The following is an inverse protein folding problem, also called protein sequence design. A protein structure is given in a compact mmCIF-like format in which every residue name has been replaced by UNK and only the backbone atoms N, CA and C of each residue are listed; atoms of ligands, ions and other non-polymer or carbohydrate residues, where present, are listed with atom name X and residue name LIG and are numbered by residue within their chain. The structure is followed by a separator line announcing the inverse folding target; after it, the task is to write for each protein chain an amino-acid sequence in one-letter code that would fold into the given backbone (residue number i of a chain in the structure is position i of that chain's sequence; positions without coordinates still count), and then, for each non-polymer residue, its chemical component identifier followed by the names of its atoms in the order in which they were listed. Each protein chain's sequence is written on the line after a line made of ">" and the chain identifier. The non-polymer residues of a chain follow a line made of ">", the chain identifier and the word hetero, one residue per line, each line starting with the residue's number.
data_IF_581195488950
#
_entry.id   IF_581195488950
#
_cell.length_a   1.000
_cell.length_b   1.000
_cell.length_c   1.000
_cell.angle_alpha   90.00
_cell.angle_beta   90.00
_cell.angle_gamma   90.00
#
_symmetry.space_group_name_H-M   'P 1'
#
loop_
_entity.id
_entity.type
_entity.pdbx_description
1 polymer ?
#
# COMPACT_ATOMS: atom_id res chain seq x y z
N UNK A 1 -18.74 -24.31 -29.02
CA UNK A 1 -18.81 -22.98 -28.13
C UNK A 1 -18.39 -23.61 -27.12
N UNK A 2 -16.99 -23.89 -26.52
CA UNK A 2 -16.14 -24.26 -25.65
C UNK A 2 -15.73 -23.38 -24.53
N UNK A 3 -16.56 -22.30 -23.67
CA UNK A 3 -16.18 -21.15 -23.03
C UNK A 3 -14.53 -21.25 -22.49
N UNK A 4 -13.47 -20.98 -22.61
CA UNK A 4 -12.36 -21.30 -21.78
C UNK A 4 -12.40 -20.25 -21.14
N UNK A 5 -12.48 -19.90 -19.93
CA UNK A 5 -12.50 -18.84 -18.66
C UNK A 5 -11.36 -18.35 -18.31
N UNK A 6 -10.82 -17.38 -18.72
CA UNK A 6 -9.43 -17.03 -18.54
C UNK A 6 -9.32 -16.75 -17.11
N UNK A 7 -7.94 -17.26 -16.67
CA UNK A 7 -6.87 -16.35 -16.38
C UNK A 7 -6.70 -15.63 -15.01
N UNK A 8 -6.09 -16.20 -13.87
CA UNK A 8 -5.56 -15.57 -13.07
C UNK A 8 -4.97 -15.77 -11.87
N UNK A 9 -3.15 -15.90 -12.24
CA UNK A 9 -2.51 -16.31 -11.76
C UNK A 9 -1.90 -15.75 -10.06
N UNK A 10 -1.78 -16.07 -9.33
CA UNK A 10 -0.85 -15.58 -8.47
C UNK A 10 -0.17 -15.97 -6.81
N UNK A 11 0.12 -16.65 -6.85
CA UNK A 11 0.83 -17.41 -5.33
C UNK A 11 0.38 -17.39 -4.27
N UNK A 12 0.04 -18.70 -3.43
CA UNK A 12 0.16 -19.46 -1.71
C UNK A 12 -1.28 -18.40 -1.00
N UNK A 13 -2.30 -17.82 -1.68
CA UNK A 13 -3.28 -17.20 -0.93
C UNK A 13 -4.30 -18.33 -0.34
N UNK A 14 -4.41 -18.55 0.49
CA UNK A 14 -5.21 -19.64 1.33
C UNK A 14 -6.57 -18.78 1.38
N UNK A 15 -7.46 -19.39 1.03
CA UNK A 15 -9.11 -18.77 1.32
C UNK A 15 -9.52 -19.01 3.13
N UNK A 16 -9.98 -18.06 3.86
CA UNK A 16 -10.62 -18.48 5.10
C UNK A 16 -11.86 -18.17 4.70
N UNK A 17 -12.30 -16.70 4.78
CA UNK A 17 -14.26 -17.28 4.11
C UNK A 17 -14.24 -16.21 3.17
N UNK A 18 -15.04 -16.74 2.57
CA UNK A 18 -15.85 -16.15 1.22
C UNK A 18 -17.38 -15.52 2.34
N UNK A 19 -17.79 -14.29 1.61
CA UNK A 19 -18.99 -13.69 2.18
C UNK A 19 -19.41 -12.78 0.64
N UNK A 20 -20.57 -12.93 -0.26
CA UNK A 20 -21.59 -11.85 -0.58
C UNK A 20 -22.38 -10.95 -0.01
N UNK A 21 -22.18 -9.98 -0.99
CA UNK A 21 -23.60 -8.85 -0.83
C UNK A 21 -23.90 -8.38 -1.80
N UNK A 22 -25.22 -8.59 -2.33
CA UNK A 22 -25.95 -7.98 -3.30
C UNK A 22 -26.44 -6.47 -2.84
N UNK A 23 -26.25 -5.32 -3.61
CA UNK A 23 -26.69 -4.06 -2.95
C UNK A 23 -26.99 -3.47 -4.07
N UNK A 24 -28.34 -2.77 -4.74
CA UNK A 24 -29.44 -3.12 -6.08
C UNK A 24 -28.58 -3.56 -6.70
N UNK A 25 -27.77 -3.01 -8.26
CA UNK A 25 -27.18 -3.88 -8.94
C UNK A 25 -25.28 -4.21 -9.02
N UNK A 26 -24.93 -4.03 -7.59
CA UNK A 26 -24.02 -4.00 -7.33
C UNK A 26 -23.76 -5.47 -6.43
N UNK A 27 -22.41 -6.31 -6.72
CA UNK A 27 -22.31 -7.26 -5.98
C UNK A 27 -21.22 -7.34 -5.50
N UNK A 28 -21.05 -7.15 -3.89
CA UNK A 28 -19.60 -7.28 -3.32
C UNK A 28 -19.25 -8.77 -3.11
N UNK A 29 -17.97 -9.11 -3.21
CA UNK A 29 -17.18 -10.04 -2.76
C UNK A 29 -16.18 -9.65 -1.48
N UNK A 30 -16.33 -10.02 -0.09
CA UNK A 30 -15.39 -10.20 0.56
C UNK A 30 -14.54 -11.93 1.09
N UNK A 31 -13.17 -11.21 0.58
CA UNK A 31 -13.08 -12.68 0.37
C UNK A 31 -11.95 -12.29 1.69
N UNK A 32 -11.87 -12.84 2.90
CA UNK A 32 -10.51 -12.78 4.49
C UNK A 32 -9.79 -14.37 3.41
N UNK A 33 -8.39 -13.47 3.19
CA UNK A 33 -7.21 -14.22 2.72
C UNK A 33 -6.26 -14.88 3.92
N UNK A 34 -5.29 -15.95 3.58
CA UNK A 34 -4.00 -15.68 3.92
C UNK A 34 -3.09 -15.93 3.36
N UNK A 35 -1.40 -15.33 3.05
CA UNK A 35 -0.25 -15.38 2.64
C UNK A 35 0.61 -15.68 3.56
N UNK A 36 1.65 -16.09 3.20
CA UNK A 36 3.23 -15.61 3.52
C UNK A 36 3.96 -14.00 4.56
N UNK A 37 2.58 -13.27 3.58
CA UNK A 37 2.84 -11.99 4.32
C UNK A 37 1.77 -11.36 5.80
N UNK A 38 1.13 -12.44 5.90
CA UNK A 38 -0.25 -12.32 6.78
C UNK A 38 -1.30 -12.19 6.06
N UNK A 39 -2.45 -11.82 6.73
CA UNK A 39 -3.53 -12.01 6.96
C UNK A 39 -4.30 -10.81 6.32
N UNK A 40 -5.54 -10.40 4.94
CA UNK A 40 -6.03 -9.22 4.28
C UNK A 40 -7.84 -9.87 4.22
N UNK A 41 -8.24 -8.84 4.21
CA UNK A 41 -9.32 -8.56 3.23
C UNK A 41 -9.92 -8.12 1.61
N UNK A 42 -9.71 -8.60 0.96
CA UNK A 42 -10.40 -8.37 -0.24
C UNK A 42 -11.25 -8.36 -0.32
N UNK A 43 -11.84 -6.87 -0.37
CA UNK A 43 -13.28 -6.67 -0.91
C UNK A 43 -13.35 -6.33 -2.55
N UNK A 44 -13.86 -6.62 -3.10
CA UNK A 44 -14.28 -6.64 -4.85
C UNK A 44 -15.79 -6.06 -4.90
N UNK A 45 -16.53 -4.78 -5.51
CA UNK A 45 -16.86 -4.61 -6.04
C UNK A 45 -17.61 -5.27 -7.53
N UNK A 46 -18.50 -5.69 -7.86
CA UNK A 46 -18.61 -6.38 -9.18
C UNK A 46 -19.86 -5.36 -10.11
N UNK A 47 -19.59 -4.51 -10.82
CA UNK A 47 -21.17 -4.28 -12.10
C UNK A 47 -21.13 -4.71 -13.07
N UNK A 48 -22.20 -4.45 -13.86
CA UNK A 48 -22.03 -4.98 -15.21
C UNK A 48 -20.82 -4.58 -16.24
N UNK A 49 -20.42 -3.39 -15.62
CA UNK A 49 -19.38 -2.75 -16.30
C UNK A 49 -18.04 -2.94 -15.98
N UNK A 50 -17.53 -3.30 -14.78
CA UNK A 50 -16.61 -3.12 -13.89
C UNK A 50 -16.13 -3.57 -12.63
N UNK A 51 -14.82 -4.11 -12.45
CA UNK A 51 -15.12 -4.57 -11.14
C UNK A 51 -13.95 -3.50 -10.40
N UNK A 52 -14.01 -3.45 -9.39
CA UNK A 52 -13.00 -2.74 -8.94
C UNK A 52 -12.79 -3.21 -7.46
N UNK A 53 -11.36 -3.59 -7.14
CA UNK A 53 -11.26 -3.70 -5.26
C UNK A 53 -9.77 -3.46 -4.65
N UNK A 54 -10.84 -3.23 -3.14
CA UNK A 54 -9.85 -2.79 -2.36
C UNK A 54 -9.18 -4.03 -1.13
N UNK A 55 -8.06 -3.98 -0.95
CA UNK A 55 -7.06 -4.59 -0.26
C UNK A 55 -7.20 -4.31 1.42
N UNK A 56 -7.68 -4.68 2.48
CA UNK A 56 -7.68 -4.53 3.95
C UNK A 56 -7.07 -5.01 4.45
N UNK A 57 -6.00 -4.60 5.17
CA UNK A 57 -5.27 -5.28 6.00
C UNK A 57 -6.09 -5.92 7.12
N UNK A 58 -5.36 -6.71 7.76
CA UNK A 58 -5.88 -7.63 8.33
C UNK A 58 -6.61 -7.03 10.09
N UNK A 59 -5.44 -6.42 10.45
CA UNK A 59 -5.43 -5.00 11.82
C UNK A 59 -6.74 -3.95 11.34
N UNK A 60 -7.10 -3.56 10.33
CA UNK A 60 -7.62 -2.96 9.73
C UNK A 60 -9.29 -3.30 9.56
N UNK A 61 -9.55 -4.40 9.97
CA UNK A 61 -11.17 -4.93 9.64
C UNK A 61 -11.73 -4.17 10.79
N UNK A 62 -11.60 -4.13 12.01
CA UNK A 62 -12.18 -3.82 13.05
C UNK A 62 -11.99 -1.68 12.55
N UNK A 63 -11.43 -1.34 12.25
CA UNK A 63 -11.63 -0.04 11.94
C UNK A 63 -12.65 0.28 10.69
N UNK A 64 -12.34 -0.43 9.69
CA UNK A 64 -13.46 -0.38 9.18
C UNK A 64 -15.04 -0.72 9.35
N UNK A 65 -15.15 -1.69 10.36
CA UNK A 65 -16.29 -1.70 11.00
C UNK A 65 -16.78 -0.86 11.81
N UNK A 66 -16.24 -0.23 12.61
CA UNK A 66 -16.05 1.30 13.22
C UNK A 66 -16.61 2.28 12.44
N UNK A 67 -16.23 2.55 11.28
CA UNK A 67 -16.42 3.58 10.69
C UNK A 67 -18.02 3.24 9.72
N UNK A 68 -18.53 1.87 9.18
CA UNK A 68 -19.08 1.72 8.36
C UNK A 68 -20.75 1.46 9.72
N UNK A 69 -19.86 1.22 11.63
CA UNK A 69 -21.18 1.68 12.61
C UNK A 69 -21.74 3.16 12.37
N UNK A 70 -20.29 4.49 12.04
CA UNK A 70 -20.75 5.70 12.23
C UNK A 70 -21.39 6.14 10.72
N UNK A 71 -21.25 5.68 10.10
CA UNK A 71 -21.82 5.83 8.45
C UNK A 71 -23.63 4.86 8.68
N UNK A 72 -23.46 3.89 9.34
CA UNK A 72 -24.92 3.57 8.94
C UNK A 72 -26.05 3.55 10.47
N UNK A 73 -25.35 5.02 10.74
CA UNK A 73 -26.04 5.11 12.05
C UNK A 73 -27.08 6.12 11.84
N UNK A 74 -28.57 5.32 11.80
CA UNK A 74 -29.72 5.82 11.68
C UNK A 74 -30.19 7.37 12.34
N UNK A 75 -29.87 7.60 13.79
CA UNK A 75 -29.97 8.73 14.42
C UNK A 75 -28.48 9.70 14.38
N UNK A 76 -27.54 9.68 13.20
CA UNK A 76 -26.95 11.01 12.73
C UNK A 76 -26.95 10.84 11.37
N UNK A 77 -28.11 12.04 10.68
CA UNK A 77 -27.82 12.43 9.12
C UNK A 77 -26.85 12.73 9.27
N UNK A 78 -26.31 13.43 9.70
CA UNK A 78 -24.74 14.27 9.23
C UNK A 78 -23.57 13.56 8.97
N UNK A 79 -23.28 12.93 8.29
CA UNK A 79 -22.10 12.18 7.80
C UNK A 79 -20.72 12.88 6.95
N UNK A 80 -20.14 13.01 7.75
CA UNK A 80 -18.48 13.61 6.93
C UNK A 80 -17.66 12.08 6.51
N UNK A 81 -16.83 13.28 5.70
CA UNK A 81 -16.00 12.28 4.83
C UNK A 81 -14.46 11.95 6.00
N UNK A 82 -13.87 10.70 6.32
CA UNK A 82 -13.09 10.32 7.34
C UNK A 82 -11.72 9.84 6.26
N UNK A 83 -10.76 9.74 6.91
CA UNK A 83 -9.23 9.27 6.46
C UNK A 83 -9.01 8.03 7.50
N UNK A 84 -8.80 6.82 6.94
CA UNK A 84 -8.08 5.78 7.94
C UNK A 84 -6.41 5.45 7.35
N UNK A 85 -5.57 6.01 7.94
CA UNK A 85 -3.87 5.46 7.25
C UNK A 85 -3.90 3.87 8.19
N UNK A 86 -3.27 2.84 7.10
CA UNK A 86 -2.99 1.60 7.83
C UNK A 86 -1.72 1.22 7.29
N UNK A 87 -0.42 0.97 7.83
CA UNK A 87 0.52 0.81 7.55
C UNK A 87 1.12 1.73 6.46
N UNK A 88 0.96 1.38 5.00
CA UNK A 88 1.06 2.32 3.84
C UNK A 88 0.06 2.32 2.75
N UNK A 89 -0.71 2.44 3.72
CA UNK A 89 -2.11 2.49 2.24
C UNK A 89 -2.70 3.36 3.32
N UNK A 90 -3.53 4.18 2.65
CA UNK A 90 -4.59 5.08 2.86
C UNK A 90 -5.91 5.33 2.78
N UNK A 91 -6.78 4.98 3.42
CA UNK A 91 -8.35 4.76 3.06
C UNK A 91 -8.79 6.27 2.97
N UNK A 92 -9.59 6.47 2.25
CA UNK A 92 -10.63 7.53 2.05
C UNK A 92 -11.95 7.08 1.91
N UNK A 93 -13.20 7.20 2.66
CA UNK A 93 -14.57 7.44 3.07
C UNK A 93 -14.90 8.69 2.63
N UNK A 94 -15.26 9.02 1.25
CA UNK A 94 -16.45 10.11 0.75
C UNK A 94 -17.42 9.69 0.72
N UNK A 95 -18.51 10.46 1.55
CA UNK A 95 -19.96 10.27 1.87
C UNK A 95 -20.59 11.22 0.30
N UNK A 96 -21.12 10.75 -0.93
CA UNK A 96 -21.92 11.25 -1.94
C UNK A 96 -23.14 10.94 -2.07
N UNK A 97 -23.95 11.96 -2.74
CA UNK A 97 -25.40 11.87 -3.02
C UNK A 97 -25.63 12.37 -4.41
N UNK A 98 -26.34 11.37 -5.09
CA UNK A 98 -26.81 11.35 -6.58
C UNK A 98 -28.48 11.33 -6.54
N UNK A 99 -28.73 11.09 -7.68
CA UNK A 99 -30.27 11.07 -8.16
C UNK A 99 -30.65 9.60 -7.65
N UNK A 100 -29.83 8.65 -7.50
CA UNK A 100 -30.16 7.04 -7.05
C UNK A 100 -29.84 6.91 -5.71
N UNK A 101 -29.55 8.59 -4.78
CA UNK A 101 -29.16 8.00 -3.72
C UNK A 101 -27.71 8.46 -2.40
N UNK A 102 -28.01 8.36 -1.73
CA UNK A 102 -27.05 8.71 -1.25
C UNK A 102 -26.12 7.18 -1.09
N UNK A 103 -24.79 7.39 -0.91
CA UNK A 103 -23.51 6.43 -1.17
C UNK A 103 -21.93 6.68 -0.13
N UNK A 104 -21.02 5.63 0.21
CA UNK A 104 -20.22 5.98 0.74
C UNK A 104 -18.81 5.43 -0.78
N UNK A 105 -18.19 6.28 -1.25
CA UNK A 105 -16.93 6.24 -1.68
C UNK A 105 -15.76 5.82 -0.76
N UNK A 106 -15.18 4.31 -0.99
CA UNK A 106 -14.42 4.16 -0.16
C UNK A 106 -12.85 3.87 -1.48
N UNK A 107 -12.05 4.66 -0.86
CA UNK A 107 -10.91 4.54 -2.00
C UNK A 107 -9.70 3.78 -1.15
N UNK A 108 -8.87 2.91 -1.18
CA UNK A 108 -7.45 2.61 -1.18
C UNK A 108 -6.72 3.36 -2.36
N UNK A 109 -5.83 3.77 -1.31
CA UNK A 109 -4.56 4.76 -2.40
C UNK A 109 -3.62 3.96 -1.42
N UNK A 110 -2.20 3.92 -2.35
CA UNK A 110 -0.96 2.92 -1.79
C UNK A 110 0.20 3.48 -2.45
N UNK A 111 1.57 3.74 -1.75
CA UNK A 111 2.69 4.23 -2.37
C UNK A 111 2.85 3.15 -3.90
N UNK A 112 2.45 1.43 -3.75
CA UNK A 112 2.72 0.74 -4.76
C UNK A 112 1.98 0.67 -5.62
N UNK A 113 0.54 0.68 -5.72
CA UNK A 113 -0.83 0.65 -6.45
C UNK A 113 -1.21 1.88 -6.77
N UNK A 114 -1.89 1.62 -8.10
CA UNK A 114 -3.15 2.58 -8.15
C UNK A 114 -4.18 3.21 -7.22
N UNK A 115 -4.52 4.26 -7.24
CA UNK A 115 -5.51 4.32 -6.21
C UNK A 115 -7.05 3.38 -6.67
N UNK A 116 -7.50 2.44 -6.27
CA UNK A 116 -8.41 1.37 -6.05
C UNK A 116 -9.66 2.21 -5.33
N UNK A 117 -10.85 2.25 -6.03
CA UNK A 117 -12.46 2.40 -5.45
C UNK A 117 -13.32 1.91 -5.55
N UNK A 118 -14.26 1.72 -4.42
CA UNK A 118 -14.98 0.61 -4.14
C UNK A 118 -16.34 1.87 -3.98
N UNK A 119 -17.70 1.45 -4.62
CA UNK A 119 -19.01 2.10 -3.77
C UNK A 119 -19.92 2.00 -3.82
N UNK A 120 -20.10 1.78 -2.46
CA UNK A 120 -21.02 1.29 -1.31
C UNK A 120 -22.56 2.23 -1.38
N UNK A 121 -23.31 1.45 -2.01
CA UNK A 121 -25.00 2.29 -2.02
C UNK A 121 -25.63 2.32 -0.52
N UNK A 122 -25.95 3.85 -0.44
CA UNK A 122 -26.64 3.25 1.08
C UNK A 122 -27.94 2.47 0.99
N UNK A 123 -28.50 2.24 -0.07
CA UNK A 123 -29.61 1.10 -0.27
C UNK A 123 -30.46 1.83 -1.07
N UNK A 124 -32.02 1.02 -0.60
CA UNK A 124 -33.42 1.53 -1.34
C UNK A 124 -34.12 2.37 0.01
N UNK A 125 -35.15 1.95 0.10
CA UNK A 125 -36.16 2.80 0.92
C UNK A 125 -36.04 2.87 2.34
N UNK A 126 -34.47 2.58 3.03
CA UNK A 126 -34.13 2.24 4.25
C UNK A 126 -32.52 2.26 4.47
N UNK A 127 -32.06 2.56 3.25
CA UNK A 127 -30.48 2.90 3.63
C UNK A 127 -29.72 1.31 4.34
N UNK A 128 -30.38 0.56 4.05
CA UNK A 128 -30.02 -0.93 4.32
C UNK A 128 -28.66 -1.06 3.67
N UNK A 129 -28.07 -0.87 2.67
CA UNK A 129 -27.03 -1.04 2.00
C UNK A 129 -25.68 -1.14 2.94
N UNK A 130 -25.65 0.03 4.07
CA UNK A 130 -24.55 0.41 4.38
C UNK A 130 -24.51 -0.51 5.64
N UNK A 131 -25.76 -0.44 6.25
CA UNK A 131 -25.96 -1.80 7.32
C UNK A 131 -25.66 -2.97 7.04
N UNK A 132 -26.36 -3.20 5.50
CA UNK A 132 -25.76 -4.89 5.19
C UNK A 132 -24.00 -4.89 5.23
N UNK A 133 -23.59 -3.96 4.72
CA UNK A 133 -22.05 -3.73 4.25
C UNK A 133 -21.23 -4.26 6.01
N UNK A 134 -21.97 -3.42 6.71
CA UNK A 134 -21.26 -3.68 8.48
C UNK A 134 -21.46 -4.86 9.44
N UNK A 135 -22.59 -5.42 8.74
CA UNK A 135 -23.29 -6.54 9.32
C UNK A 135 -21.81 -7.47 8.95
N UNK A 136 -22.11 -7.87 7.38
CA UNK A 136 -21.12 -8.90 6.87
C UNK A 136 -19.05 -8.35 7.53
N UNK A 137 -18.89 -6.97 7.75
CA UNK A 137 -17.78 -7.17 7.96
C UNK A 137 -17.66 -7.24 9.49
N UNK A 138 -18.64 -7.23 10.34
CA UNK A 138 -18.71 -7.62 12.29
C UNK A 138 -18.48 -9.44 12.41
N UNK A 139 -18.99 -10.00 11.11
CA UNK A 139 -18.97 -11.59 10.86
C UNK A 139 -17.32 -11.90 10.64
N UNK A 140 -17.18 -10.89 9.60
CA UNK A 140 -15.81 -11.14 9.04
C UNK A 140 -14.37 -10.41 10.25
N UNK A 141 -15.02 -9.75 11.11
CA UNK A 141 -13.99 -9.09 12.10
C UNK A 141 -14.33 -10.30 13.64
N UNK A 142 -15.43 -10.94 13.50
CA UNK A 142 -15.06 -12.16 14.64
C UNK A 142 -14.39 -13.20 13.91
N UNK A 143 -14.55 -14.02 12.80
CA UNK A 143 -14.12 -14.78 12.54
C UNK A 143 -12.54 -14.44 12.33
N UNK A 144 -11.80 -13.77 11.85
CA UNK A 144 -10.32 -13.15 12.00
C UNK A 144 -10.20 -12.99 13.34
N UNK A 145 -10.75 -12.84 14.22
CA UNK A 145 -10.38 -12.78 15.62
C UNK A 145 -10.15 -14.62 16.27
N UNK A 146 -11.18 -15.75 15.67
CA UNK A 146 -10.90 -16.96 15.58
C UNK A 146 -9.69 -17.41 15.12
N UNK A 147 -9.20 -17.35 14.20
CA UNK A 147 -7.90 -17.52 13.78
C UNK A 147 -6.50 -17.16 14.77
N UNK A 148 -6.67 -16.60 15.36
CA UNK A 148 -5.28 -16.08 16.42
C UNK A 148 -5.13 -17.01 17.56
N UNK A 149 -6.10 -17.88 17.78
CA UNK A 149 -5.67 -18.91 18.50
C UNK A 149 -4.38 -19.77 18.18
N UNK A 150 -3.45 -19.58 18.94
CA UNK A 150 -2.54 -20.90 18.64
C UNK A 150 -2.98 -22.31 19.41
N UNK A 151 -3.39 -23.03 18.39
CA UNK A 151 -3.50 -24.43 17.93
C UNK A 151 -2.29 -25.03 19.32
N UNK A 152 -2.91 -24.80 20.81
CA UNK A 152 -2.29 -25.76 22.18
C UNK A 152 -3.23 -27.40 22.04
N UNK A 153 -2.97 -28.14 20.92
CA UNK A 153 -3.22 -29.64 21.09
C UNK A 153 -2.49 -30.13 20.31
N UNK A 154 -1.29 -30.70 20.70
CA UNK A 154 -0.75 -31.91 20.51
C UNK A 154 0.52 -31.89 21.08
N UNK A 155 0.89 -31.48 22.51
CA UNK A 155 2.42 -32.22 22.77
C UNK A 155 1.93 -33.96 23.44
N UNK A 156 2.71 -34.80 22.61
CA UNK A 156 2.76 -35.80 23.32
C UNK A 156 4.50 -36.65 22.55
N UNK A 157 5.45 -37.03 23.36
CA UNK A 157 6.71 -36.94 23.40
C UNK A 157 6.95 -38.87 23.33
N UNK A 158 6.65 -39.28 22.10
CA UNK A 158 7.20 -40.99 21.91
C UNK A 158 8.38 -41.10 21.55
N UNK A 159 8.99 -41.42 22.70
CA UNK A 159 10.06 -41.94 22.91
C UNK A 159 9.79 -43.70 22.43
N UNK A 160 10.55 -43.57 21.57
CA UNK A 160 10.93 -45.35 21.43
C UNK A 160 12.31 -45.52 20.72
N UNK A 161 13.25 -46.48 21.68
CA UNK A 161 14.84 -46.20 22.19
C UNK A 161 15.31 -47.80 21.16
N UNK A 162 16.72 -47.18 20.72
CA UNK A 162 17.33 -48.43 20.64
C UNK A 162 17.53 -49.20 18.86
N UNK A 163 18.64 -49.22 18.25
CA UNK A 163 18.98 -50.11 17.27
C UNK A 163 20.30 -49.32 16.56
N UNK A 164 21.28 -50.10 17.06
CA UNK A 164 22.81 -50.31 16.73
C UNK A 164 23.11 -51.01 15.49
N UNK A 165 23.82 -50.31 14.41
CA UNK A 165 25.45 -51.12 14.04
C UNK A 165 26.09 -49.74 13.09
N UNK A 166 27.50 -49.70 13.57
CA UNK A 166 28.37 -50.16 12.30
C UNK A 166 28.71 -49.28 11.48
N UNK A 167 29.99 -48.93 11.53
CA UNK A 167 31.29 -48.09 10.21
C UNK A 167 31.03 -49.54 9.19
N UNK A 168 31.26 -48.83 7.90
CA UNK A 168 32.11 -49.47 6.77
C UNK A 168 32.77 -48.33 5.80
N UNK A 169 33.97 -47.68 5.69
CA UNK A 169 34.12 -46.85 4.15
C UNK A 169 34.96 -47.41 3.30
N UNK A 170 34.56 -46.82 2.31
CA UNK A 170 35.36 -47.33 0.44
C UNK A 170 34.97 -46.26 0.01
N UNK A 171 35.41 -44.88 -0.16
CA UNK A 171 36.81 -45.53 -1.35
C UNK A 171 36.80 -45.78 -2.56
N UNK A 172 36.56 -44.46 -3.01
CA UNK A 172 37.79 -44.33 -4.56
C UNK A 172 37.68 -42.91 -5.18
N UNK A 173 38.46 -42.43 -4.97
CA UNK A 173 39.53 -41.23 -5.95
C UNK A 173 39.27 -40.97 -7.58
N UNK A 174 39.41 -40.14 -7.97
CA UNK A 174 39.95 -39.22 -9.17
C UNK A 174 39.40 -38.25 -9.38
N UNK A 175 40.17 -36.95 -9.15
CA UNK A 175 41.33 -36.26 -9.14
C UNK A 175 41.43 -35.95 -10.89
N UNK A 176 41.46 -34.53 -10.95
CA UNK A 176 42.14 -33.38 -11.64
C UNK A 176 41.74 -32.33 -12.40
N UNK A 177 41.63 -31.00 -11.72
CA UNK A 177 42.83 -29.97 -11.87
C UNK A 177 42.71 -29.66 -13.09
N UNK A 178 42.41 -28.01 -13.90
CA UNK A 178 43.31 -27.02 -12.60
C UNK A 178 42.88 -25.76 -13.31
N UNK A 179 42.54 -24.55 -12.33
CA UNK A 179 42.26 -22.99 -12.63
C UNK A 179 43.36 -22.62 -13.69
N UNK A 180 43.61 -21.48 -13.78
CA UNK A 180 42.70 -20.36 -14.41
C UNK A 180 43.65 -19.51 -15.72
N UNK A 181 42.77 -18.57 -16.62
CA UNK A 181 43.23 -17.45 -16.52
C UNK A 181 42.19 -15.82 -17.39
N UNK A 182 42.38 -14.86 -16.76
CA UNK A 182 42.33 -13.34 -17.69
C UNK A 182 41.65 -13.31 -18.59
N UNK A 183 40.76 -12.17 -18.50
CA UNK A 183 40.74 -10.70 -19.21
C UNK A 183 41.06 -10.89 -20.86
N UNK A 184 39.83 -9.88 -21.78
CA UNK A 184 39.85 -8.69 -22.07
C UNK A 184 38.25 -8.57 -21.93
N UNK A 185 38.21 -6.73 -22.34
CA UNK A 185 37.16 -6.39 -22.69
C UNK A 185 36.51 -6.29 -23.93
N UNK A 186 34.92 -6.45 -23.94
CA UNK A 186 34.13 -5.79 -25.20
C UNK A 186 33.36 -4.82 -25.06
N UNK A 187 32.75 -3.76 -24.99
CA UNK A 187 31.68 -2.64 -24.49
C UNK A 187 30.90 -2.95 -25.86
N UNK A 188 29.34 -2.93 -25.90
CA UNK A 188 28.62 -2.56 -26.93
C UNK A 188 26.98 -2.56 -26.01
N UNK A 189 27.07 -1.46 -25.94
CA UNK A 189 25.63 -0.55 -25.46
C UNK A 189 24.24 -0.51 -26.30
N UNK A 190 23.69 -1.34 -25.86
CA UNK A 190 22.28 -1.45 -26.33
C UNK A 190 21.14 -0.76 -24.48
N UNK A 191 21.14 0.64 -24.86
CA UNK A 191 19.94 1.24 -24.16
C UNK A 191 18.69 1.06 -24.96
N UNK A 192 17.64 0.51 -24.36
CA UNK A 192 16.18 0.80 -24.61
C UNK A 192 15.57 1.94 -24.25
N UNK A 193 14.90 2.96 -24.97
CA UNK A 193 14.80 4.18 -24.83
C UNK A 193 13.58 4.22 -23.83
N UNK A 194 14.70 5.12 -22.28
CA UNK A 194 13.31 5.47 -21.87
C UNK A 194 13.92 7.49 -22.42
N UNK A 195 12.83 8.26 -22.41
CA UNK A 195 12.73 9.64 -23.11
C UNK A 195 13.61 10.31 -21.83
N UNK A 196 14.50 11.15 -22.34
CA UNK A 196 15.37 12.05 -21.53
C UNK A 196 14.65 12.74 -21.01
N UNK A 197 14.85 13.18 -19.65
CA UNK A 197 14.86 13.86 -18.34
C UNK A 197 15.25 15.38 -18.78
N UNK A 198 15.34 16.12 -19.71
CA UNK A 198 14.77 17.31 -20.19
C UNK A 198 13.83 18.13 -21.50
N UNK A 199 13.01 18.49 -20.41
CA UNK A 199 12.46 19.43 -20.37
C UNK A 199 11.29 19.98 -19.37
N UNK A 200 12.34 20.21 -17.83
CA UNK A 200 11.29 21.29 -17.03
C UNK A 200 12.12 21.99 -16.08
N UNK A 201 13.00 22.64 -16.83
CA UNK A 201 14.09 23.75 -16.23
C UNK A 201 13.79 24.98 -16.36
N UNK A 202 12.42 25.65 -16.88
CA UNK A 202 12.22 26.91 -17.18
C UNK A 202 12.11 28.06 -15.66
N UNK A 203 12.29 27.58 -14.66
CA UNK A 203 12.04 28.11 -13.17
C UNK A 203 13.37 28.29 -12.46
N UNK A 204 14.43 27.56 -12.52
CA UNK A 204 15.96 28.06 -12.17
C UNK A 204 16.43 27.56 -10.95
N UNK A 205 15.07 27.59 -9.99
CA UNK A 205 15.36 27.45 -8.69
C UNK A 205 15.31 25.97 -8.10
N UNK A 206 16.26 25.24 -8.15
CA UNK A 206 16.23 23.82 -7.25
C UNK A 206 17.17 24.19 -6.01
N UNK A 207 16.60 23.26 -4.71
CA UNK A 207 17.32 23.67 -3.68
C UNK A 207 17.68 21.91 -2.76
N UNK A 208 18.52 22.10 -2.59
CA UNK A 208 18.88 20.81 -1.89
C UNK A 208 19.04 21.03 -0.37
N UNK A 209 18.52 20.13 0.75
CA UNK A 209 18.76 19.49 2.00
C UNK A 209 19.24 18.55 2.20
N UNK A 210 20.22 18.01 3.56
CA UNK A 210 20.65 17.06 3.82
C UNK A 210 20.31 16.62 5.16
N UNK A 211 19.92 15.01 5.84
CA UNK A 211 18.99 15.08 6.43
C UNK A 211 20.02 13.28 6.82
N UNK A 212 20.29 13.80 7.67
CA UNK A 212 21.02 11.84 7.73
C UNK A 212 21.65 11.71 7.19
N UNK A 213 21.94 10.25 6.39
CA UNK A 213 22.10 9.82 5.08
C UNK A 213 21.43 10.18 3.98
N UNK A 214 20.24 11.21 3.76
CA UNK A 214 19.37 11.39 2.77
C UNK A 214 19.75 12.85 2.10
N UNK A 215 19.29 12.91 0.87
CA UNK A 215 19.24 14.27 -0.18
C UNK A 215 17.87 14.58 -0.22
N UNK A 216 17.45 15.59 -0.17
CA UNK A 216 16.39 15.99 -0.44
C UNK A 216 16.34 17.85 -1.77
N UNK A 217 15.98 17.30 -2.77
CA UNK A 217 15.69 17.61 -3.96
C UNK A 217 14.61 18.71 -4.00
N UNK A 218 14.55 19.89 -4.21
CA UNK A 218 13.47 20.67 -3.70
C UNK A 218 13.31 21.54 -5.51
N UNK A 219 13.13 21.16 -6.68
CA UNK A 219 12.74 21.69 -7.82
C UNK A 219 11.42 22.20 -8.23
N UNK A 220 11.63 23.49 -8.59
CA UNK A 220 10.33 24.38 -8.84
C UNK A 220 10.33 24.23 -10.68
N UNK A 221 9.28 23.44 -11.16
CA UNK A 221 8.49 23.40 -12.30
C UNK A 221 7.21 23.73 -13.04
N UNK A 222 7.26 23.68 -14.09
CA UNK A 222 6.04 24.09 -15.02
C UNK A 222 6.03 23.29 -16.01
N UNK A 223 4.31 22.93 -16.28
CA UNK A 223 4.06 22.48 -17.04
C UNK A 223 2.69 23.02 -18.21
N UNK A 224 1.72 22.36 -18.48
CA UNK A 224 0.65 23.18 -19.43
C UNK A 224 -0.18 22.66 -18.30
N UNK A 225 -0.73 22.07 -17.24
CA UNK A 225 -1.54 21.99 -16.46
C UNK A 225 -1.26 22.82 -14.99
N UNK A 226 -0.15 23.57 -14.93
CA UNK A 226 0.42 24.98 -14.27
C UNK A 226 1.65 24.70 -13.43
N UNK A 227 1.56 25.25 -12.33
CA UNK A 227 3.34 25.20 -11.89
C UNK A 227 3.34 24.62 -10.46
N UNK A 228 4.53 24.06 -10.28
CA UNK A 228 4.88 22.76 -8.70
C UNK A 228 5.86 23.21 -8.47
N UNK A 229 6.17 22.62 -7.33
CA UNK A 229 7.43 22.35 -6.63
C UNK A 229 7.43 20.45 -6.81
N UNK A 230 8.51 19.78 -6.91
CA UNK A 230 8.97 18.53 -6.85
C UNK A 230 9.58 18.03 -5.69
N UNK A 231 9.65 17.54 -4.77
CA UNK A 231 10.14 17.00 -4.07
C UNK A 231 11.18 15.75 -3.85
N UNK A 232 12.51 15.42 -4.25
CA UNK A 232 12.94 14.64 -4.30
C UNK A 232 13.62 13.87 -3.43
N UNK A 233 13.77 12.70 -2.13
CA UNK A 233 14.28 12.21 -1.19
C UNK A 233 15.35 11.22 -2.13
N UNK A 234 16.16 11.12 -1.66
CA UNK A 234 17.91 10.03 -2.06
C UNK A 234 18.30 9.69 -1.43
N UNK A 235 18.61 8.59 -1.55
CA UNK A 235 19.16 7.62 -0.04
C UNK A 235 19.86 6.54 -0.76
N UNK A 236 20.86 6.70 -0.44
CA UNK A 236 21.77 5.36 -1.03
C UNK A 236 21.46 5.43 -3.17
N UNK A 237 20.97 4.14 -3.46
CA UNK A 237 20.61 3.97 -4.37
C UNK A 237 18.85 4.29 -5.19
N UNK A 238 18.15 4.71 -3.97
CA UNK A 238 16.90 4.67 -3.84
C UNK A 238 16.38 6.58 -4.12
N UNK A 239 15.25 6.42 -4.81
CA UNK A 239 14.89 8.17 -5.31
C UNK A 239 13.23 7.85 -5.18
N UNK A 240 12.87 8.79 -4.64
CA UNK A 240 11.13 8.33 -4.51
C UNK A 240 11.10 10.04 -4.80
N UNK A 241 9.91 10.63 -5.33
CA UNK A 241 9.53 12.11 -5.38
C UNK A 241 7.80 12.28 -4.88
N UNK A 242 7.57 13.50 -4.21
CA UNK A 242 6.39 13.77 -4.42
C UNK A 242 6.42 15.31 -5.53
N UNK A 243 5.60 15.61 -5.82
CA UNK A 243 4.99 16.86 -6.72
C UNK A 243 3.70 17.69 -5.82
N UNK A 244 3.85 18.55 -5.47
CA UNK A 244 3.12 19.56 -4.87
C UNK A 244 2.16 20.65 -5.86
N UNK A 245 1.58 20.96 -6.42
CA UNK A 245 0.91 21.77 -7.21
C UNK A 245 1.15 23.16 -6.36
N UNK A 246 1.54 24.32 -6.92
CA UNK A 246 2.12 25.82 -6.11
C UNK A 246 0.69 25.95 -5.31
N UNK A 247 -0.42 26.00 -6.12
CA UNK A 247 -1.35 26.30 -5.19
C UNK A 247 -1.62 25.93 -3.91
N UNK A 248 -1.15 24.66 -3.29
CA UNK A 248 -1.19 23.90 -2.36
C UNK A 248 -0.47 24.30 -1.08
N UNK A 249 0.66 24.87 -1.58
CA UNK A 249 2.11 25.39 -1.22
C UNK A 249 2.05 25.91 0.29
N UNK A 250 1.27 27.34 0.34
CA UNK A 250 0.81 27.64 1.59
C UNK A 250 0.64 26.63 2.67
N UNK A 251 -0.49 26.16 1.85
CA UNK A 251 -1.36 25.04 3.13
C UNK A 251 -0.22 23.94 3.84
N UNK A 252 0.76 23.75 2.79
CA UNK A 252 1.79 22.61 2.97
C UNK A 252 3.04 23.29 3.96
N UNK A 253 3.08 24.28 3.72
CA UNK A 253 4.49 25.27 4.37
C UNK A 253 3.59 25.76 6.17
N UNK A 254 2.36 25.95 6.07
CA UNK A 254 1.36 26.00 7.31
C UNK A 254 1.64 24.82 8.27
N UNK A 255 0.92 23.19 7.15
CA UNK A 255 1.42 22.16 8.33
C UNK A 255 2.30 21.73 8.71
N UNK A 256 3.76 22.54 7.55
CA UNK A 256 4.96 21.43 8.07
C UNK A 256 5.32 22.37 9.42
N UNK A 257 5.34 24.08 9.29
CA UNK A 257 5.32 24.57 10.46
C UNK A 257 4.66 24.10 11.43
N UNK A 258 3.43 23.84 11.75
CA UNK A 258 2.73 23.52 13.01
C UNK A 258 3.60 22.58 13.88
N UNK A 259 4.06 21.37 12.81
CA UNK A 259 5.04 20.17 13.36
C UNK A 259 6.14 20.69 13.75
N UNK A 260 6.70 21.36 13.55
CA UNK A 260 8.45 22.09 13.90
C UNK A 260 7.60 23.27 15.26
N UNK A 261 6.79 23.51 15.59
CA UNK A 261 6.10 24.62 16.77
C UNK A 261 6.27 23.38 17.73
N UNK A 262 5.52 22.62 17.75
CA UNK A 262 4.83 21.13 18.47
C UNK A 262 6.41 20.46 19.22
N UNK A 263 7.32 20.27 17.89
CA UNK A 263 8.42 19.71 18.53
C UNK A 263 9.64 20.30 18.54
N UNK A 264 9.50 21.63 18.33
CA UNK A 264 10.23 22.76 19.01
C UNK A 264 11.47 22.28 20.49
N UNK A 265 10.90 21.87 21.30
CA UNK A 265 11.36 21.26 22.69
C UNK A 265 12.38 20.40 22.31
N UNK A 266 11.92 19.51 21.55
CA UNK A 266 12.83 18.15 20.45
C UNK A 266 13.95 18.90 19.73
N UNK A 267 13.47 19.34 19.16
CA UNK A 267 14.51 19.91 17.96
C UNK A 267 15.74 20.77 18.54
N UNK A 268 15.42 21.56 20.01
CA UNK A 268 16.28 22.24 20.34
C UNK A 268 17.49 21.23 20.76
N UNK A 269 17.55 20.67 21.29
CA UNK A 269 18.26 19.42 21.70
C UNK A 269 19.35 18.84 20.23
N UNK A 270 18.57 18.70 19.24
CA UNK A 270 19.76 18.16 18.02
C UNK A 270 20.74 19.07 17.78
N UNK A 271 21.57 18.73 17.32
CA UNK A 271 22.58 19.64 16.43
C UNK A 271 21.74 19.79 14.95
N UNK A 272 21.97 20.95 14.83
CA UNK A 272 21.32 21.52 13.60
C UNK A 272 21.97 21.17 11.75
N UNK A 273 20.93 20.40 10.86
CA UNK A 273 21.35 19.80 9.91
C UNK A 273 21.96 20.88 9.34
N UNK A 274 23.03 20.37 8.71
CA UNK A 274 24.56 21.24 8.21
C UNK A 274 23.42 21.57 7.02
N UNK A 275 22.95 22.47 6.63
CA UNK A 275 22.04 22.98 5.23
C UNK A 275 23.29 23.84 4.34
N UNK A 276 23.83 23.11 3.84
CA UNK A 276 24.49 23.73 2.54
C UNK A 276 23.58 23.86 1.08
N UNK A 277 24.16 25.51 0.51
CA UNK A 277 23.16 26.12 -0.65
C UNK A 277 24.66 25.01 -1.59
N UNK A 278 24.03 24.63 -2.18
CA UNK A 278 24.73 23.61 -3.79
C UNK A 278 24.46 24.54 -5.20
N UNK A 279 25.52 25.52 -5.40
CA UNK A 279 24.98 26.28 -6.61
C UNK A 279 25.23 25.26 -8.05
N UNK A 280 24.46 25.61 -8.82
CA UNK A 280 24.35 24.51 -9.91
C UNK A 280 25.74 24.37 -10.37
N UNK A 281 26.23 22.91 -11.43
CA UNK A 281 27.72 23.35 -12.22
C UNK A 281 27.59 24.40 -13.33
N UNK A 282 28.14 25.66 -13.05
CA UNK A 282 28.79 26.48 -14.51
C UNK A 282 29.37 25.63 -15.47
N UNK A 283 28.14 25.53 -16.80
CA UNK A 283 28.96 25.42 -17.90
C UNK A 283 28.90 26.77 -18.63
#
# INVERSE_FOLDING_TARGET
>A
MEGNSGGGGGGNDVELLCKTLQVEHKLFYFDLKENPRGRYLKISEKTSATRSTIIVPSNGISWFLDLFNYYANPDDPEVFSKELQLDTKVFYFDVGENRRGRFLKVSEASVSRNRSTIIVPAGGARDDGWAAFRNILAEINEASRLFVLPNRQNSEPSEHLVGLSDDVGVGFISSHGSQPSTATDLNVDRSADLPPPEEINNMGVSKVIRADQKRFFFDLGSNNRGHFLRISEVAGADRSSIILPLSGLKQFYEMVGHFVEITKDRIEGMTGANVRIVDPPQR
#
